data_IF_044197760519
#
_entry.id   IF_044197760519
#
_cell.length_a   1.000
_cell.length_b   1.000
_cell.length_c   1.000
_cell.angle_alpha   90.00
_cell.angle_beta   90.00
_cell.angle_gamma   90.00
#
_symmetry.space_group_name_H-M   'P 1'
#
loop_
_entity.id
_entity.type
_entity.pdbx_description
1 polymer ?
#
# COMPACT_ATOMS: atom_id res chain seq x y z
N UNK A 1 -2.14 -78.07 -23.95
CA UNK A 1 -2.19 -77.54 -25.05
C UNK A 1 -3.23 -75.65 -24.64
N UNK A 2 -2.40 -75.13 -24.18
CA UNK A 2 -2.90 -73.30 -23.25
C UNK A 2 -2.58 -72.62 -24.85
N UNK A 3 -3.81 -72.21 -25.49
CA UNK A 3 -3.79 -70.87 -26.87
C UNK A 3 -3.86 -70.14 -25.83
N UNK A 4 -2.53 -69.37 -26.41
CA UNK A 4 -1.82 -67.84 -25.54
C UNK A 4 -2.31 -66.97 -26.92
N UNK A 5 -3.98 -66.19 -27.02
CA UNK A 5 -3.89 -65.12 -27.59
C UNK A 5 -3.20 -64.18 -27.16
N UNK A 6 -2.55 -63.35 -28.44
CA UNK A 6 -2.22 -62.13 -28.36
C UNK A 6 -2.91 -61.20 -28.31
N UNK A 7 -2.23 -59.82 -27.27
CA UNK A 7 -3.36 -58.62 -27.24
C UNK A 7 -3.64 -58.10 -28.54
N UNK A 8 -4.74 -57.28 -28.90
CA UNK A 8 -5.25 -56.50 -30.28
C UNK A 8 -4.12 -55.23 -30.26
N UNK A 9 -3.89 -54.72 -31.65
CA UNK A 9 -3.00 -53.11 -31.70
C UNK A 9 -3.72 -52.16 -31.00
N UNK A 10 -2.89 -51.46 -30.67
CA UNK A 10 -3.40 -50.01 -30.70
C UNK A 10 -4.34 -49.22 -31.57
N UNK A 11 -5.49 -48.73 -31.65
CA UNK A 11 -6.40 -47.91 -32.56
C UNK A 11 -5.14 -46.87 -33.19
N UNK A 12 -5.69 -46.50 -34.55
CA UNK A 12 -5.25 -45.66 -35.48
C UNK A 12 -5.07 -44.44 -34.81
N UNK A 13 -3.78 -43.59 -35.20
CA UNK A 13 -3.93 -42.09 -34.85
C UNK A 13 -5.26 -41.10 -35.76
N UNK A 14 -5.98 -40.79 -35.16
CA UNK A 14 -6.73 -39.65 -35.58
C UNK A 14 -6.16 -38.77 -36.57
N UNK A 15 -7.12 -38.28 -37.54
CA UNK A 15 -6.44 -37.21 -38.46
C UNK A 15 -6.82 -35.68 -37.82
N UNK A 16 -5.77 -34.83 -37.59
CA UNK A 16 -5.85 -33.47 -37.57
C UNK A 16 -6.69 -33.14 -38.00
N UNK A 17 -8.11 -32.44 -37.94
CA UNK A 17 -9.12 -31.80 -37.90
C UNK A 17 -9.30 -30.01 -37.53
N UNK A 18 -8.62 -29.49 -38.34
CA UNK A 18 -8.32 -27.40 -38.69
C UNK A 18 -10.15 -27.62 -38.19
N UNK A 19 -10.20 -27.15 -37.06
CA UNK A 19 -11.66 -26.50 -36.46
C UNK A 19 -11.62 -24.72 -37.36
N UNK A 20 -13.03 -24.40 -38.01
CA UNK A 20 -12.82 -23.37 -38.41
C UNK A 20 -13.29 -22.48 -37.09
N UNK A 21 -12.90 -20.89 -37.12
CA UNK A 21 -13.59 -20.04 -36.24
C UNK A 21 -14.65 -19.90 -35.85
N UNK A 22 -15.52 -20.38 -35.03
CA UNK A 22 -17.01 -20.08 -34.73
C UNK A 22 -17.86 -18.91 -35.09
N UNK A 23 -18.97 -18.82 -35.45
CA UNK A 23 -19.65 -17.39 -36.11
C UNK A 23 -19.96 -16.68 -34.68
N UNK A 24 -19.86 -15.19 -35.07
CA UNK A 24 -20.59 -13.94 -34.47
C UNK A 24 -21.60 -14.27 -33.77
N UNK A 25 -21.76 -14.34 -32.59
CA UNK A 25 -23.10 -14.15 -31.56
C UNK A 25 -23.92 -13.40 -32.04
N UNK A 26 -25.50 -13.43 -32.24
CA UNK A 26 -26.58 -13.03 -32.45
C UNK A 26 -26.65 -11.51 -31.27
N UNK A 27 -26.47 -10.35 -31.90
CA UNK A 27 -27.04 -9.45 -30.45
C UNK A 27 -28.41 -9.22 -30.04
N UNK A 28 -28.61 -9.83 -28.57
CA UNK A 28 -29.67 -9.19 -28.20
C UNK A 28 -29.69 -8.61 -26.68
N UNK A 29 -30.12 -7.33 -26.57
CA UNK A 29 -30.31 -6.69 -25.27
C UNK A 29 -29.83 -5.57 -25.07
N UNK A 30 -30.17 -4.39 -25.65
CA UNK A 30 -29.53 -2.84 -24.67
C UNK A 30 -28.84 -3.05 -23.29
N UNK A 31 -28.00 -3.44 -22.53
CA UNK A 31 -27.21 -3.25 -21.79
C UNK A 31 -27.27 -1.62 -21.16
N UNK A 32 -28.73 -1.17 -20.78
CA UNK A 32 -28.44 0.01 -20.09
C UNK A 32 -27.01 0.47 -19.43
N UNK A 33 -26.71 1.70 -19.77
CA UNK A 33 -25.34 2.49 -19.35
C UNK A 33 -25.42 2.70 -17.91
N UNK A 34 -25.39 1.68 -17.38
CA UNK A 34 -23.89 1.54 -15.84
C UNK A 34 -24.14 3.16 -15.83
N UNK A 35 -24.42 4.11 -14.96
CA UNK A 35 -24.00 5.78 -14.92
C UNK A 35 -22.47 4.92 -13.96
N UNK A 36 -21.55 6.29 -14.62
CA UNK A 36 -20.39 6.10 -14.07
C UNK A 36 -20.37 6.53 -12.53
N UNK A 37 -19.60 5.35 -11.39
CA UNK A 37 -19.92 5.76 -10.45
C UNK A 37 -19.11 7.12 -10.18
N UNK A 38 -19.06 7.59 -9.30
CA UNK A 38 -18.74 9.26 -9.15
C UNK A 38 -17.32 8.81 -8.72
N UNK A 39 -16.36 9.50 -9.42
CA UNK A 39 -15.54 9.82 -9.56
C UNK A 39 -14.75 10.81 -8.20
N UNK A 40 -14.65 9.98 -7.31
CA UNK A 40 -13.55 10.37 -5.81
C UNK A 40 -12.32 10.88 -6.87
N UNK A 41 -12.05 12.03 -7.00
CA UNK A 41 -11.28 12.52 -8.36
C UNK A 41 -10.05 11.29 -8.07
N UNK A 42 -9.81 11.17 -9.18
CA UNK A 42 -8.68 10.12 -9.32
C UNK A 42 -7.27 11.17 -9.71
N UNK A 43 -6.42 11.00 -8.59
CA UNK A 43 -5.13 11.20 -8.68
C UNK A 43 -4.58 11.68 -9.75
N UNK A 44 -3.92 12.89 -9.92
CA UNK A 44 -3.61 13.24 -11.17
C UNK A 44 -2.20 11.95 -12.03
N UNK A 45 -2.18 11.64 -12.72
CA UNK A 45 -1.34 10.05 -13.32
C UNK A 45 0.02 11.06 -12.81
N UNK A 46 0.80 10.06 -11.85
CA UNK A 46 2.30 10.13 -11.87
C UNK A 46 2.66 9.96 -13.26
N UNK A 47 3.69 11.03 -13.83
CA UNK A 47 4.83 10.87 -14.60
C UNK A 47 5.51 9.92 -14.63
N UNK A 48 6.12 8.79 -15.04
CA UNK A 48 7.23 7.54 -14.72
C UNK A 48 8.19 8.66 -14.92
N UNK A 49 9.24 8.70 -13.69
CA UNK A 49 10.24 9.25 -13.89
C UNK A 49 10.40 10.55 -12.94
N UNK A 50 9.35 10.70 -12.29
CA UNK A 50 9.46 12.11 -10.78
C UNK A 50 9.40 11.55 -9.63
N UNK A 51 10.42 10.34 -9.34
CA UNK A 51 10.14 9.84 -8.29
C UNK A 51 11.28 10.33 -7.01
N UNK A 52 10.68 11.29 -6.49
CA UNK A 52 11.43 11.99 -5.03
C UNK A 52 11.88 13.00 -5.54
N UNK A 53 11.77 13.79 -6.23
CA UNK A 53 12.14 15.20 -6.47
C UNK A 53 12.27 16.73 -5.64
N UNK A 54 11.48 16.14 -4.51
CA UNK A 54 11.19 16.98 -2.90
C UNK A 54 12.05 17.26 -2.13
N UNK A 55 12.47 17.96 -1.38
CA UNK A 55 13.52 18.00 -0.05
C UNK A 55 13.49 16.70 0.75
N UNK A 56 14.33 15.75 1.15
CA UNK A 56 14.30 14.71 2.03
C UNK A 56 14.29 15.45 3.50
N UNK A 57 13.85 14.41 4.05
CA UNK A 57 12.54 14.38 5.48
C UNK A 57 13.73 14.28 6.38
N UNK A 58 13.28 14.45 7.57
CA UNK A 58 13.86 14.07 8.65
C UNK A 58 13.71 12.53 9.70
N UNK A 59 15.44 12.41 10.03
CA UNK A 59 15.28 11.01 10.71
C UNK A 59 15.10 11.76 12.24
N UNK A 60 14.01 10.25 12.64
CA UNK A 60 13.01 11.10 13.81
C UNK A 60 13.56 9.74 14.40
N UNK A 61 14.55 9.73 15.80
CA UNK A 61 14.95 9.22 16.95
C UNK A 61 13.54 8.44 17.41
N UNK A 62 13.24 6.84 17.22
CA UNK A 62 11.95 5.99 17.66
C UNK A 62 11.63 6.30 19.43
N UNK A 63 12.88 6.10 20.44
CA UNK A 63 12.56 6.18 21.20
C UNK A 63 12.42 7.48 22.24
N UNK A 64 13.50 8.73 21.25
CA UNK A 64 12.94 10.00 21.77
C UNK A 64 11.56 10.73 21.49
N UNK A 65 11.14 9.94 19.83
CA UNK A 65 9.52 10.48 19.70
C UNK A 65 8.17 9.39 20.97
N UNK A 66 8.84 8.15 20.79
CA UNK A 66 7.93 7.96 22.32
C UNK A 66 7.61 8.52 23.65
N UNK A 67 9.36 9.10 23.75
CA UNK A 67 9.08 9.61 25.03
C UNK A 67 8.48 11.02 25.17
N UNK A 68 9.23 12.09 24.22
CA UNK A 68 7.96 13.17 23.62
C UNK A 68 6.46 12.82 24.10
N UNK A 69 6.07 11.68 22.62
CA UNK A 69 4.25 11.27 23.18
C UNK A 69 3.69 11.49 24.22
N UNK A 70 4.67 10.51 25.20
CA UNK A 70 4.11 10.46 26.82
C UNK A 70 4.49 11.76 27.57
N UNK A 71 5.40 12.38 27.59
CA UNK A 71 5.40 13.61 27.97
C UNK A 71 4.61 14.73 27.75
N UNK A 72 4.72 14.67 26.93
CA UNK A 72 3.45 15.77 26.43
C UNK A 72 1.88 15.86 26.29
N UNK A 73 1.60 13.84 26.89
CA UNK A 73 0.25 13.44 26.86
C UNK A 73 -0.36 13.51 25.54
N UNK A 74 0.19 13.18 24.45
CA UNK A 74 0.08 12.57 23.19
C UNK A 74 0.16 13.99 22.26
N UNK A 75 0.29 15.05 22.55
CA UNK A 75 0.21 16.70 21.76
C UNK A 75 1.16 16.54 20.59
N UNK A 76 2.15 15.24 20.89
CA UNK A 76 3.40 15.03 20.01
C UNK A 76 3.30 14.44 19.17
N UNK A 77 2.06 13.53 19.09
CA UNK A 77 1.47 12.68 18.31
C UNK A 77 0.80 13.19 16.67
N UNK A 78 0.38 14.05 17.24
CA UNK A 78 -0.58 15.50 16.43
C UNK A 78 0.53 16.10 15.82
N UNK A 79 1.65 16.53 16.22
CA UNK A 79 2.63 16.99 15.89
C UNK A 79 3.24 16.72 14.62
N UNK A 80 3.89 15.27 15.48
CA UNK A 80 4.41 13.88 14.30
C UNK A 80 3.84 13.59 13.04
N UNK A 81 1.93 13.42 13.07
CA UNK A 81 1.17 13.26 11.74
C UNK A 81 1.53 14.62 10.91
N UNK A 82 1.16 15.84 11.63
CA UNK A 82 1.68 17.02 10.29
C UNK A 82 2.75 16.57 9.72
N UNK A 83 4.11 16.86 10.47
CA UNK A 83 5.38 16.93 9.98
C UNK A 83 5.75 15.90 9.02
N UNK A 84 5.09 14.66 9.28
CA UNK A 84 5.54 13.43 8.60
C UNK A 84 4.61 13.04 7.50
N UNK A 85 3.36 13.73 7.30
CA UNK A 85 2.83 14.17 5.81
C UNK A 85 2.91 14.62 5.35
N UNK A 86 3.04 16.56 5.52
CA UNK A 86 3.79 17.15 4.99
C UNK A 86 5.19 17.27 3.96
N UNK A 87 6.02 16.30 5.14
CA UNK A 87 7.16 15.79 4.33
C UNK A 87 7.71 14.44 3.24
N UNK A 88 6.54 14.04 3.24
CA UNK A 88 5.91 12.80 2.64
C UNK A 88 5.53 13.05 1.80
N UNK A 89 4.53 14.04 1.16
CA UNK A 89 4.24 14.61 0.23
C UNK A 89 4.82 15.57 -0.63
N UNK A 90 5.83 16.76 0.35
CA UNK A 90 6.91 17.52 -0.20
C UNK A 90 7.74 16.78 -0.90
N UNK A 91 8.11 15.75 -0.41
CA UNK A 91 9.56 14.84 -1.31
C UNK A 91 8.73 14.43 -2.79
N UNK A 92 7.32 13.58 -2.15
CA UNK A 92 7.61 12.70 -3.37
C UNK A 92 5.86 13.44 -3.76
N UNK A 93 5.25 14.69 -4.08
CA UNK A 93 4.37 14.94 -4.76
C UNK A 93 3.26 14.38 -4.32
N UNK A 94 3.16 13.59 -3.72
CA UNK A 94 1.57 12.79 -3.24
C UNK A 94 1.76 12.31 -1.95
N UNK A 95 0.72 12.05 -1.55
CA UNK A 95 0.17 11.94 0.11
C UNK A 95 -1.26 13.21 0.53
N UNK A 96 -1.66 12.59 1.45
CA UNK A 96 -2.44 13.79 1.90
C UNK A 96 -2.17 15.45 2.44
N UNK A 97 -0.95 14.54 3.29
CA UNK A 97 -0.38 16.32 3.26
C UNK A 97 -0.55 16.57 4.93
N UNK A 98 0.19 17.71 5.19
CA UNK A 98 0.65 18.01 6.62
C UNK A 98 -1.18 18.77 7.07
N UNK A 99 -1.33 19.51 6.41
CA UNK A 99 -2.80 20.10 7.19
C UNK A 99 -3.79 19.23 6.91
N UNK A 100 -3.84 18.12 6.03
CA UNK A 100 -5.08 17.33 5.59
C UNK A 100 -4.80 15.81 6.98
N UNK A 101 -3.71 15.91 7.21
CA UNK A 101 -2.91 15.21 8.36
C UNK A 101 -3.37 15.83 9.39
N UNK A 102 -3.38 16.38 9.77
CA UNK A 102 -3.87 17.42 11.35
C UNK A 102 -4.90 17.33 11.26
N UNK A 103 -6.24 17.65 10.53
CA UNK A 103 -7.29 18.03 10.92
C UNK A 103 -7.60 16.11 10.92
N UNK A 104 -7.50 15.84 10.15
CA UNK A 104 -7.70 14.12 10.66
C UNK A 104 -7.20 13.55 12.15
N UNK A 105 -5.87 13.96 12.36
CA UNK A 105 -5.37 13.56 13.75
C UNK A 105 -6.49 13.91 14.62
N UNK A 106 -7.18 15.29 14.59
CA UNK A 106 -7.86 15.90 15.95
C UNK A 106 -9.51 15.55 15.39
N UNK A 107 -10.06 14.80 14.50
CA UNK A 107 -11.74 14.41 14.50
C UNK A 107 -11.38 12.92 14.28
N UNK A 108 -10.44 12.11 13.82
CA UNK A 108 -10.72 11.06 13.41
C UNK A 108 -9.17 9.86 13.61
N UNK A 109 -8.43 10.45 14.55
CA UNK A 109 -7.17 9.97 14.92
C UNK A 109 -7.01 8.77 15.31
N UNK A 110 -7.81 7.64 15.28
CA UNK A 110 -7.48 6.17 14.85
C UNK A 110 -7.24 5.61 13.73
N UNK A 111 -7.91 6.90 12.92
CA UNK A 111 -7.30 6.13 11.16
C UNK A 111 -5.75 6.56 10.59
N UNK A 112 -5.54 7.45 11.50
CA UNK A 112 -3.87 8.22 11.40
C UNK A 112 -2.85 6.72 10.99
N UNK A 113 -2.79 5.96 12.33
CA UNK A 113 -1.46 5.01 12.17
C UNK A 113 -1.68 4.04 10.94
N UNK A 114 -3.28 3.57 10.11
CA UNK A 114 -3.00 3.28 8.91
C UNK A 114 -2.92 3.71 7.77
N UNK A 115 -3.14 5.27 8.02
CA UNK A 115 -2.84 6.07 6.55
C UNK A 115 -1.22 6.64 6.52
N UNK A 116 -0.62 6.92 8.02
CA UNK A 116 1.06 6.98 7.69
C UNK A 116 1.49 5.43 7.41
N UNK A 117 0.90 4.29 7.99
CA UNK A 117 1.79 3.21 7.35
C UNK A 117 1.76 2.91 6.04
N UNK A 118 0.25 3.44 5.24
CA UNK A 118 -0.04 3.21 3.72
C UNK A 118 1.01 4.26 3.29
N UNK A 119 0.94 5.10 3.62
CA UNK A 119 1.97 6.27 2.66
C UNK A 119 3.60 6.10 2.95
N UNK A 120 3.87 5.43 4.11
CA UNK A 120 5.47 5.33 4.10
C UNK A 120 5.76 4.13 3.35
N UNK A 121 4.64 2.95 2.95
CA UNK A 121 4.68 1.64 1.84
C UNK A 121 4.61 2.26 0.70
N UNK A 122 4.07 3.32 0.34
CA UNK A 122 3.73 4.24 -0.75
C UNK A 122 5.14 4.37 -1.54
N UNK A 123 5.71 5.38 -0.63
CA UNK A 123 7.20 5.96 -0.86
C UNK A 123 8.04 4.79 -1.33
N UNK A 124 7.92 3.39 -0.62
CA UNK A 124 9.38 2.35 -1.10
C UNK A 124 8.30 1.52 -2.47
N UNK A 125 7.39 1.79 -2.69
CA UNK A 125 6.31 1.31 -3.59
C UNK A 125 6.99 1.93 -5.14
N UNK A 126 6.63 3.28 -4.77
CA UNK A 126 6.99 3.96 -5.69
C UNK A 126 8.49 3.80 -6.29
N UNK A 127 9.26 3.69 -6.10
CA UNK A 127 10.75 3.71 -5.75
C UNK A 127 10.94 2.09 -6.78
N UNK A 128 10.33 1.17 -7.08
CA UNK A 128 10.34 -0.26 -7.18
C UNK A 128 10.97 -1.30 -5.89
N UNK A 129 10.53 -0.89 -5.04
CA UNK A 129 11.06 -1.06 -3.60
C UNK A 129 9.94 -2.27 -3.07
N UNK A 130 10.55 -3.13 -1.97
CA UNK A 130 9.48 -4.17 -1.56
C UNK A 130 8.80 -3.00 -0.15
N UNK A 131 7.54 -2.93 -0.05
CA UNK A 131 6.58 -2.20 1.06
C UNK A 131 7.25 -3.04 2.51
N UNK A 132 8.21 -2.12 3.38
CA UNK A 132 7.80 -2.82 4.48
C UNK A 132 6.93 -2.97 5.80
N UNK A 133 6.06 -2.01 5.37
CA UNK A 133 4.93 -1.42 6.20
C UNK A 133 3.93 -1.26 5.05
N UNK A 134 2.35 -1.34 5.78
CA UNK A 134 1.11 -1.00 4.84
C UNK A 134 0.29 -0.67 5.59
N UNK A 135 -0.77 -0.03 5.09
CA UNK A 135 -2.40 0.15 6.09
C UNK A 135 -2.38 -0.55 7.06
N UNK A 136 -2.39 -1.89 6.99
CA UNK A 136 -2.75 -3.58 7.65
C UNK A 136 -1.88 -3.35 8.73
N UNK A 137 -0.25 -2.48 8.72
CA UNK A 137 0.29 -2.21 10.04
C UNK A 137 -0.28 -1.28 11.08
N UNK A 138 -1.25 -0.59 10.74
CA UNK A 138 -2.25 0.27 11.61
C UNK A 138 -3.07 -1.00 12.74
N UNK A 139 -3.12 -2.11 12.22
CA UNK A 139 -3.65 -3.44 12.95
C UNK A 139 -3.26 -3.50 14.26
N UNK A 140 -2.00 -2.80 14.71
CA UNK A 140 -0.94 -3.03 15.79
C UNK A 140 -1.37 -1.37 16.01
N UNK A 141 -1.73 -0.78 15.87
CA UNK A 141 -2.23 0.39 16.92
C UNK A 141 -3.70 0.43 17.41
N UNK A 142 -4.57 0.16 16.16
CA UNK A 142 -5.91 -0.18 16.77
C UNK A 142 -6.64 -1.30 16.03
N UNK A 143 -6.60 -2.57 16.73
CA UNK A 143 -7.16 -2.72 17.93
C UNK A 143 -6.30 -2.87 18.90
N UNK A 144 -4.64 -3.21 18.56
CA UNK A 144 -3.85 -3.14 19.69
C UNK A 144 -3.62 -2.28 20.37
N UNK A 145 -4.22 -1.45 20.83
CA UNK A 145 -4.05 -0.70 21.75
C UNK A 145 -4.59 -1.34 23.10
N UNK A 146 -5.50 -2.21 23.03
CA UNK A 146 -5.72 -2.38 23.87
C UNK A 146 -5.05 -3.57 24.77
N UNK A 147 -3.91 -3.85 24.37
CA UNK A 147 -2.46 -4.85 24.82
C UNK A 147 -1.49 -3.56 25.45
N UNK A 148 -1.95 -2.41 24.97
CA UNK A 148 -0.39 -1.43 24.97
C UNK A 148 0.65 -1.57 24.77
N UNK A 149 1.44 -2.94 23.83
CA UNK A 149 2.20 -2.67 23.60
C UNK A 149 2.20 -2.46 21.93
N UNK A 150 1.00 -2.75 21.51
CA UNK A 150 0.36 -2.91 19.97
C UNK A 150 0.95 -1.33 19.39
N UNK A 151 0.55 -0.52 20.09
CA UNK A 151 0.81 1.37 19.51
C UNK A 151 2.70 1.62 19.66
N UNK A 152 3.11 0.58 19.94
CA UNK A 152 4.52 0.61 20.24
C UNK A 152 5.64 -0.17 18.75
N UNK A 153 4.59 -1.23 19.17
CA UNK A 153 4.79 -2.12 17.76
C UNK A 153 4.38 -1.57 15.84
N UNK A 154 3.53 -1.56 16.34
CA UNK A 154 2.83 0.03 14.89
C UNK A 154 3.93 1.03 14.98
N UNK A 155 4.50 2.19 15.81
CA UNK A 155 5.03 3.09 15.75
C UNK A 155 6.67 2.74 15.21
N UNK A 156 7.19 1.89 15.87
CA UNK A 156 8.51 1.34 15.55
C UNK A 156 8.90 0.94 14.08
N UNK A 157 7.63 -0.09 13.43
CA UNK A 157 7.95 -0.50 12.59
C UNK A 157 8.01 0.73 11.02
N UNK A 158 6.69 1.85 11.40
CA UNK A 158 6.13 2.79 10.89
C UNK A 158 7.34 3.98 10.64
N UNK A 159 7.70 4.77 12.03
CA UNK A 159 8.61 5.39 12.26
C UNK A 159 10.01 4.52 11.85
N UNK A 160 10.10 3.30 11.95
CA UNK A 160 11.51 3.17 11.64
C UNK A 160 11.98 2.65 10.17
N UNK A 161 10.20 2.02 9.60
CA UNK A 161 10.96 2.55 7.69
C UNK A 161 10.87 3.58 7.05
N UNK A 162 10.30 4.52 8.24
CA UNK A 162 10.25 5.78 7.31
C UNK A 162 11.86 6.61 7.17
N UNK A 163 12.31 6.23 8.69
CA UNK A 163 13.78 6.89 8.77
C UNK A 163 14.62 6.05 8.01
N UNK A 164 14.31 4.81 7.78
CA UNK A 164 15.09 4.12 6.66
C UNK A 164 15.68 4.60 5.11
N UNK A 165 14.22 4.81 4.67
CA UNK A 165 13.72 5.56 3.51
C UNK A 165 14.40 6.64 3.31
N UNK A 166 14.13 7.65 4.69
CA UNK A 166 15.11 8.74 4.80
C UNK A 166 16.82 8.76 4.71
N UNK A 167 16.97 7.91 5.29
CA UNK A 167 18.72 7.29 5.44
C UNK A 167 19.15 6.69 3.89
N UNK A 168 18.42 5.94 3.23
CA UNK A 168 18.72 5.55 1.89
C UNK A 168 18.56 7.07 1.16
N UNK A 169 18.30 7.50 1.07
CA UNK A 169 18.15 9.12 0.47
C UNK A 169 19.64 10.14 1.05
N UNK A 170 20.42 9.73 2.19
CA UNK A 170 21.25 10.57 2.54
C UNK A 170 21.21 11.58 3.85
N UNK A 171 19.84 11.17 4.72
CA UNK A 171 19.61 11.65 5.61
C UNK A 171 20.39 11.22 6.83
N UNK A 172 20.73 12.05 7.75
CA UNK A 172 21.17 11.62 8.76
C UNK A 172 20.92 11.60 10.09
N UNK A 173 20.50 11.00 11.11
CA UNK A 173 20.16 11.65 12.66
C UNK A 173 20.43 11.52 13.87
#
# INVERSE_FOLDING_TARGET
MSDQYPPPPPPPSEPTASTPPPPPAPGLGETAAQPPAPAYAAAPPVMPGQVGAGPIGEVRSTGVAILLYIVTFGIYGIYYWYKVHEEMKRHSGQGIGGVVALVLALFIGIVMPYLTSAEVGGLYKRRGQKEPVSGATGLWYFPGIFILVGPIIWFVKTNGALNDYWKSLGAQG
#
